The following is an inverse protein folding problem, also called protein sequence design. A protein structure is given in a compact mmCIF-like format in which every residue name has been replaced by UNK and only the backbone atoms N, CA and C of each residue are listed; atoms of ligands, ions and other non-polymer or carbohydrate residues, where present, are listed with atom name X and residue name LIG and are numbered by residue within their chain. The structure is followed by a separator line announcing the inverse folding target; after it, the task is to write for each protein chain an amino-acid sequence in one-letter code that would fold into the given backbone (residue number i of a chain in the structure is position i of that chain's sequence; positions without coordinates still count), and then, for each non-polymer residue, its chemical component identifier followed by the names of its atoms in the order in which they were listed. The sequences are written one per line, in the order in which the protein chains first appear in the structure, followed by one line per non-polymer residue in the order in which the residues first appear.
data_IF_405070615609
#
_entry.id   IF_405070615609
#
_cell.length_a   1.000
_cell.length_b   1.000
_cell.length_c   1.000
_cell.angle_alpha   90.00
_cell.angle_beta   90.00
_cell.angle_gamma   90.00
#
_symmetry.space_group_name_H-M   'P 1'
#
loop_
_entity.id
_entity.type
_entity.pdbx_description
1 polymer ?
#
# COMPACT_ATOMS: atom_id res chain seq x y z
N UNK A 1 -7.67 13.89 12.38
CA UNK A 1 -6.76 12.87 11.53
C UNK A 1 -6.24 14.18 10.34
N UNK A 2 -6.60 14.52 9.46
CA UNK A 2 -5.81 15.57 8.41
C UNK A 2 -4.53 16.60 9.34
N UNK A 3 -5.27 17.40 10.26
CA UNK A 3 -4.39 17.90 10.91
C UNK A 3 -3.29 17.64 11.61
N UNK A 4 -3.47 16.42 11.95
CA UNK A 4 -2.22 15.18 12.85
C UNK A 4 -1.50 14.98 11.91
N UNK A 5 -2.41 14.15 10.32
CA UNK A 5 -1.58 13.38 9.17
C UNK A 5 -0.54 14.88 7.88
N UNK A 6 -0.92 16.29 8.08
CA UNK A 6 -0.40 17.42 7.49
C UNK A 6 0.94 17.78 8.47
N UNK A 7 0.48 17.86 9.75
CA UNK A 7 1.75 17.92 10.89
C UNK A 7 3.25 16.86 10.64
N UNK A 8 2.64 15.72 10.39
CA UNK A 8 3.37 14.79 10.70
C UNK A 8 4.19 14.84 8.97
N UNK A 9 3.62 14.88 8.20
CA UNK A 9 4.40 15.49 6.78
C UNK A 9 5.12 16.36 7.04
N UNK A 10 4.82 17.31 7.30
CA UNK A 10 5.37 19.02 7.50
C UNK A 10 6.74 18.60 7.75
N UNK A 11 6.70 17.34 9.39
CA UNK A 11 8.27 17.10 9.72
C UNK A 11 8.82 16.55 9.12
N UNK A 12 8.00 15.29 8.63
CA UNK A 12 8.42 14.44 7.67
C UNK A 12 9.71 14.88 6.64
N UNK A 13 9.29 15.96 6.08
CA UNK A 13 9.82 16.70 5.07
C UNK A 13 10.67 17.18 5.61
N UNK A 14 10.86 18.49 6.07
CA UNK A 14 12.00 18.89 6.74
C UNK A 14 13.21 18.05 7.28
N UNK A 15 12.98 16.65 7.81
CA UNK A 15 14.07 15.96 8.48
C UNK A 15 14.60 14.86 7.08
N UNK A 16 13.39 14.66 6.35
CA UNK A 16 14.29 14.45 4.76
C UNK A 16 15.56 15.74 4.40
N UNK A 17 14.98 17.02 4.70
CA UNK A 17 15.61 17.87 3.56
C UNK A 17 17.04 18.13 4.11
N UNK A 18 17.04 18.13 5.61
CA UNK A 18 17.98 18.28 6.66
C UNK A 18 18.99 17.07 6.44
N UNK A 19 18.52 16.14 6.27
CA UNK A 19 19.41 14.63 6.16
C UNK A 19 19.89 14.79 3.97
N UNK A 20 19.63 16.10 3.58
CA UNK A 20 20.36 16.27 2.06
C UNK A 20 19.45 15.15 1.10
N UNK A 21 18.21 14.73 1.46
CA UNK A 21 17.62 13.60 0.80
C UNK A 21 16.80 14.36 -0.36
N UNK A 22 17.14 14.66 -1.36
CA UNK A 22 16.15 15.32 -2.53
C UNK A 22 15.54 14.14 -3.47
N UNK A 23 14.67 14.76 -4.06
CA UNK A 23 13.80 13.79 -4.64
C UNK A 23 12.80 12.93 -4.54
N UNK A 24 12.87 13.30 -2.99
CA UNK A 24 11.68 12.20 -2.11
C UNK A 24 10.20 12.91 -1.53
N UNK A 25 9.84 12.06 -1.77
CA UNK A 25 8.24 12.68 -1.61
C UNK A 25 7.69 12.09 0.09
N UNK A 26 7.61 12.81 1.36
CA UNK A 26 7.27 12.36 2.44
C UNK A 26 5.79 11.51 2.35
N UNK A 27 5.88 10.17 3.67
CA UNK A 27 4.94 9.44 3.21
C UNK A 27 4.93 9.48 4.98
N UNK A 28 3.36 9.08 5.22
CA UNK A 28 3.02 8.47 6.23
C UNK A 28 2.05 7.18 6.32
N UNK A 29 2.70 5.94 6.77
CA UNK A 29 2.18 4.57 6.95
C UNK A 29 1.29 4.40 8.54
N UNK A 30 0.32 3.21 8.40
CA UNK A 30 -0.41 3.00 9.02
C UNK A 30 -0.86 4.07 10.06
N UNK A 31 -1.88 4.80 9.02
CA UNK A 31 -2.88 5.24 9.21
C UNK A 31 -4.05 5.25 9.86
N UNK A 32 -4.27 3.73 9.94
CA UNK A 32 -5.44 3.14 10.62
C UNK A 32 -5.46 3.04 11.90
N UNK A 33 -3.66 3.23 12.47
CA UNK A 33 -3.09 3.18 13.87
C UNK A 33 -3.50 4.00 14.73
N UNK A 34 -3.56 4.35 15.94
CA UNK A 34 -3.37 5.49 16.25
C UNK A 34 -2.41 6.64 16.17
N UNK A 35 -2.29 7.83 16.33
CA UNK A 35 -1.27 8.46 15.36
C UNK A 35 0.28 7.97 16.15
N UNK A 36 0.35 7.62 16.97
CA UNK A 36 1.58 7.41 17.93
C UNK A 36 2.36 5.98 17.23
N UNK A 37 1.83 5.74 17.01
CA UNK A 37 2.00 3.97 15.89
C UNK A 37 2.36 4.49 15.04
N UNK A 38 2.10 5.58 13.89
CA UNK A 38 2.40 6.25 12.38
C UNK A 38 4.05 5.83 12.13
N UNK A 39 3.99 5.43 11.16
CA UNK A 39 5.40 5.24 10.74
C UNK A 39 5.57 6.48 9.45
N UNK A 40 6.70 7.58 9.73
CA UNK A 40 7.01 8.15 8.63
C UNK A 40 8.07 8.09 8.00
N UNK A 41 8.23 8.06 6.48
CA UNK A 41 9.75 7.87 5.30
C UNK A 41 9.09 8.55 3.88
N UNK A 42 10.18 8.05 3.36
CA UNK A 42 10.76 9.38 1.89
C UNK A 42 10.32 7.76 1.35
N UNK A 43 9.74 8.30 -0.13
CA UNK A 43 9.54 7.87 -1.32
C UNK A 43 10.16 8.04 -2.48
N UNK A 44 10.88 8.14 -3.39
CA UNK A 44 11.83 8.71 -4.29
C UNK A 44 10.59 8.84 -5.44
N UNK A 45 10.55 9.94 -6.00
CA UNK A 45 9.16 9.68 -7.19
C UNK A 45 9.52 9.24 -8.03
N UNK A 46 11.12 8.77 -8.62
CA UNK A 46 11.36 8.26 -9.73
C UNK A 46 10.40 6.62 -9.58
N UNK A 47 10.51 6.18 -7.93
CA UNK A 47 9.35 4.67 -7.94
C UNK A 47 8.01 4.71 -7.85
N UNK A 48 7.41 6.17 -8.06
CA UNK A 48 6.13 6.21 -8.34
C UNK A 48 5.82 6.60 -9.81
N UNK A 49 6.91 7.40 -10.87
CA UNK A 49 6.64 7.33 -12.10
C UNK A 49 6.75 6.21 -13.27
N UNK A 50 5.76 6.64 -13.77
CA UNK A 50 5.30 5.34 -15.16
C UNK A 50 5.54 6.07 -15.96
N UNK A 51 6.22 5.38 -17.48
CA UNK A 51 6.10 5.76 -18.70
C UNK A 51 4.63 4.79 -19.67
N UNK A 52 3.50 5.94 -19.69
CA UNK A 52 2.19 5.32 -20.50
C UNK A 52 3.18 5.09 -22.12
N UNK A 53 2.57 3.87 -22.45
CA UNK A 53 2.82 3.13 -23.83
C UNK A 53 2.31 3.98 -25.02
N UNK A 54 2.95 4.84 -26.01
CA UNK A 54 2.36 5.67 -26.84
C UNK A 54 0.70 5.22 -27.43
N UNK A 55 0.09 5.95 -27.10
CA UNK A 55 -1.52 5.38 -27.85
C UNK A 55 -1.71 6.31 -29.09
N UNK A 56 -2.32 5.37 -30.06
CA UNK A 56 -1.86 5.72 -31.87
C UNK A 56 -2.79 7.57 -31.97
N UNK A 57 -3.41 8.02 -30.61
CA UNK A 57 -3.87 9.31 -31.16
C UNK A 57 -2.76 10.45 -30.22
N UNK A 58 -1.52 9.92 -29.49
CA UNK A 58 -0.56 10.84 -29.32
C UNK A 58 0.54 10.33 -30.05
N UNK A 59 0.42 10.90 -31.28
CA UNK A 59 1.57 11.57 -31.17
C UNK A 59 2.63 12.35 -31.25
N UNK A 60 3.05 11.40 -30.01
CA UNK A 60 4.28 12.45 -28.93
C UNK A 60 5.45 11.67 -29.01
N UNK A 61 6.56 12.19 -30.00
CA UNK A 61 7.80 11.67 -30.16
C UNK A 61 8.42 11.20 -29.02
N UNK A 62 7.95 11.32 -27.70
CA UNK A 62 8.77 11.09 -26.72
C UNK A 62 7.73 10.75 -25.30
N UNK A 63 7.46 9.28 -24.88
CA UNK A 63 6.88 9.37 -23.89
C UNK A 63 7.06 9.82 -22.18
N UNK A 64 6.25 11.19 -21.69
CA UNK A 64 6.42 11.36 -20.40
C UNK A 64 6.29 10.73 -19.91
N UNK A 65 7.51 10.78 -18.51
CA UNK A 65 7.20 9.97 -17.24
C UNK A 65 5.75 10.87 -16.31
N UNK A 66 4.90 9.99 -15.79
CA UNK A 66 4.15 10.92 -15.08
C UNK A 66 3.51 9.85 -13.61
N UNK A 67 3.26 10.53 -12.64
CA UNK A 67 2.46 10.17 -11.42
C UNK A 67 0.98 9.96 -11.98
N UNK A 68 0.60 9.09 -12.50
CA UNK A 68 -1.01 8.59 -12.56
C UNK A 68 -1.93 8.53 -11.38
N UNK A 69 -2.89 8.94 -11.59
CA UNK A 69 -3.96 8.76 -10.46
C UNK A 69 -4.46 7.18 -9.99
N UNK A 70 -4.55 6.85 -9.25
CA UNK A 70 -5.13 5.49 -8.48
C UNK A 70 -6.23 5.47 -9.09
N UNK A 71 -6.98 4.49 -9.58
CA UNK A 71 -7.88 4.40 -9.48
C UNK A 71 -8.57 3.43 -8.27
N UNK A 72 -10.35 3.97 -8.06
CA UNK A 72 -10.65 2.62 -7.86
C UNK A 72 -10.45 1.08 -7.87
N UNK A 73 -9.97 0.55 -6.86
CA UNK A 73 -9.85 -0.60 -6.96
C UNK A 73 -11.06 -1.89 -6.53
N UNK A 74 -11.61 -2.36 -8.01
CA UNK A 74 -12.84 -2.55 -7.95
C UNK A 74 -12.66 -4.44 -7.59
N UNK A 75 -11.71 -5.08 -6.89
CA UNK A 75 -11.60 -5.94 -6.75
C UNK A 75 -11.12 -5.51 -4.69
N UNK A 76 -10.88 -4.70 -4.90
CA UNK A 76 -10.99 -3.72 -3.36
C UNK A 76 -11.90 -4.09 -1.89
N UNK A 77 -11.24 -4.56 -1.10
CA UNK A 77 -11.81 -4.78 0.56
C UNK A 77 -13.19 -3.55 0.50
N UNK A 78 -12.92 -2.12 0.67
CA UNK A 78 -13.61 -0.92 0.33
C UNK A 78 -14.91 -1.29 -0.78
N UNK A 79 -14.73 -1.35 -2.04
CA UNK A 79 -15.68 -1.33 -2.72
C UNK A 79 -16.45 -3.18 -3.18
N UNK A 80 -16.30 -3.90 -2.47
CA UNK A 80 -16.48 -5.02 -1.80
C UNK A 80 -17.61 -5.10 -0.80
N UNK A 81 -17.02 -4.26 0.05
CA UNK A 81 -18.21 -3.60 1.25
C UNK A 81 -19.39 -3.32 0.52
N UNK A 82 -19.57 -1.75 -0.33
CA UNK A 82 -20.07 -1.38 -0.96
C UNK A 82 -20.95 -2.35 -1.93
N UNK A 83 -20.46 -3.41 -2.62
CA UNK A 83 -21.24 -4.07 -3.37
C UNK A 83 -22.32 -4.60 -3.06
N UNK A 84 -22.02 -5.20 -1.34
CA UNK A 84 -22.71 -6.18 -0.17
C UNK A 84 -24.12 -5.22 0.13
N UNK A 85 -23.61 -3.61 0.29
CA UNK A 85 -25.23 -3.23 0.84
C UNK A 85 -25.71 -2.59 -0.37
N UNK A 86 -25.05 -2.20 -1.63
CA UNK A 86 -25.85 -1.22 -2.41
C UNK A 86 -26.95 -1.42 -2.96
N UNK A 87 -27.29 -2.69 -2.98
CA UNK A 87 -28.75 -3.42 -3.19
C UNK A 87 -29.93 -3.23 -2.62
N UNK A 88 -29.35 -3.30 -1.12
CA UNK A 88 -30.23 -2.69 0.18
C UNK A 88 -30.44 -1.41 0.31
N UNK A 89 -29.72 -0.68 -0.39
CA UNK A 89 -29.87 0.83 0.04
C UNK A 89 -30.34 1.45 -1.25
N UNK A 90 -30.48 0.45 -2.72
CA UNK A 90 -31.67 1.17 -3.85
C UNK A 90 -32.87 0.54 -3.52
N UNK A 91 -33.51 -0.31 -2.62
CA UNK A 91 -34.22 -1.13 -2.09
C UNK A 91 -35.21 -0.16 -1.03
N UNK A 92 -34.37 0.59 -0.12
CA UNK A 92 -34.70 0.98 1.34
C UNK A 92 -34.42 1.63 1.71
N UNK A 93 -35.13 2.86 2.61
CA UNK A 93 -34.23 3.89 2.84
C UNK A 93 -33.41 3.81 3.93
N UNK A 94 -32.31 3.24 3.94
CA UNK A 94 -30.96 3.23 4.42
C UNK A 94 -30.12 4.58 4.38
N UNK A 95 -30.39 5.56 4.85
CA UNK A 95 -29.99 6.94 4.87
C UNK A 95 -28.90 6.82 6.67
N UNK A 96 -27.71 6.69 6.09
CA UNK A 96 -26.37 7.54 7.11
C UNK A 96 -26.86 9.08 7.42
N UNK A 97 -26.86 9.33 8.80
CA UNK A 97 -26.63 10.65 9.20
C UNK A 97 -25.65 10.79 9.79
N UNK A 98 -24.40 11.11 9.29
CA UNK A 98 -22.53 11.02 10.29
C UNK A 98 -22.98 12.22 11.17
N UNK A 99 -22.91 13.17 10.89
CA UNK A 99 -23.50 14.47 12.04
C UNK A 99 -22.12 15.37 11.15
N UNK A 100 -22.05 16.53 11.81
CA UNK A 100 -20.53 17.52 11.76
C UNK A 100 -19.40 16.81 12.21
N UNK A 101 -18.42 17.19 11.67
CA UNK A 101 -16.80 16.79 12.33
C UNK A 101 -16.53 17.38 13.82
N UNK A 102 -16.56 16.48 14.60
CA UNK A 102 -15.76 16.58 16.18
C UNK A 102 -14.24 16.62 15.97
N UNK A 103 -14.21 17.77 16.66
CA UNK A 103 -12.66 18.11 17.54
C UNK A 103 -12.06 17.36 18.84
N UNK A 104 -13.44 17.02 19.42
CA UNK A 104 -13.17 16.20 20.92
C UNK A 104 -14.33 15.40 21.21
N UNK A 105 -14.07 14.14 21.97
CA UNK A 105 -14.97 13.23 22.12
C UNK A 105 -14.48 11.88 21.43
N UNK A 106 -15.22 11.39 21.58
CA UNK A 106 -15.14 9.63 20.78
C UNK A 106 -15.00 9.39 19.38
N UNK A 107 -15.90 10.98 18.73
CA UNK A 107 -15.53 10.85 17.28
C UNK A 107 -14.98 11.65 16.65
N UNK A 108 -14.11 12.41 17.51
CA UNK A 108 -12.62 13.48 16.84
C UNK A 108 -11.28 12.30 16.19
N UNK A 109 -11.41 11.11 16.53
CA UNK A 109 -10.35 10.36 15.87
C UNK A 109 -10.97 9.52 15.14
N UNK A 110 -12.44 9.42 14.45
CA UNK A 110 -12.54 8.52 13.40
C UNK A 110 -12.05 8.80 12.51
N UNK A 111 -11.70 7.84 11.66
CA UNK A 111 -11.30 7.51 10.25
C UNK A 111 -11.91 6.71 8.88
N UNK A 112 -11.55 7.67 7.55
CA UNK A 112 -12.89 7.06 6.53
C UNK A 112 -12.37 5.57 6.66
N UNK A 113 -13.75 5.03 6.11
CA UNK A 113 -14.07 3.48 6.27
C UNK A 113 -13.18 2.62 4.89
N UNK A 114 -12.97 3.45 4.17
CA UNK A 114 -11.33 2.96 3.20
C UNK A 114 -10.28 2.96 4.01
N UNK A 115 -9.59 3.61 4.68
CA UNK A 115 -8.17 3.68 5.46
C UNK A 115 -8.61 2.89 5.96
N UNK A 116 -9.28 2.64 7.10
CA UNK A 116 -9.84 1.65 8.20
C UNK A 116 -9.76 0.13 7.91
N UNK A 117 -10.02 -0.31 6.47
CA UNK A 117 -10.34 -1.42 5.87
C UNK A 117 -8.85 -2.12 4.93
N UNK A 118 -8.14 -0.73 4.40
CA UNK A 118 -6.69 -1.02 4.28
C UNK A 118 -5.75 -2.07 4.86
N UNK A 119 -5.30 -3.29 4.83
CA UNK A 119 -4.33 -4.07 4.99
C UNK A 119 -2.70 -2.84 5.39
N UNK A 120 -1.89 -3.37 6.31
CA UNK A 120 -0.69 -2.44 6.79
C UNK A 120 0.57 -3.17 5.48
N UNK A 121 0.45 -2.78 4.36
CA UNK A 121 1.83 -3.24 4.15
C UNK A 121 3.27 -3.64 4.59
N UNK A 122 3.49 -2.36 5.08
CA UNK A 122 4.22 -2.51 6.15
C UNK A 122 4.53 -4.06 7.22
N UNK A 123 3.44 -4.11 7.63
CA UNK A 123 3.43 -5.02 8.89
C UNK A 123 3.63 -5.72 8.22
N UNK A 124 2.77 -6.45 6.85
CA UNK A 124 3.13 -7.53 5.94
C UNK A 124 3.94 -7.83 5.44
N UNK A 125 5.22 -6.67 4.98
CA UNK A 125 6.10 -6.65 4.89
C UNK A 125 7.51 -7.04 6.14
N UNK A 126 7.43 -6.62 7.32
CA UNK A 126 7.81 -6.89 8.17
C UNK A 126 7.76 -8.51 8.83
N UNK A 127 6.85 -9.02 8.84
CA UNK A 127 6.27 -10.49 8.82
C UNK A 127 6.99 -11.17 8.53
N UNK A 128 6.85 -10.83 6.87
CA UNK A 128 7.67 -11.38 6.10
C UNK A 128 9.58 -11.52 6.34
N UNK A 129 10.08 -10.51 6.56
CA UNK A 129 11.29 -10.53 7.03
C UNK A 129 11.81 -10.92 7.83
N UNK A 130 10.93 -10.99 9.34
CA UNK A 130 11.19 -12.00 10.77
C UNK A 130 11.13 -13.47 10.16
N UNK A 131 9.85 -13.62 8.83
CA UNK A 131 9.76 -14.97 8.73
C UNK A 131 11.52 -15.48 7.93
N UNK A 132 12.05 -15.04 6.97
CA UNK A 132 12.75 -15.26 6.58
C UNK A 132 14.47 -15.18 7.27
N UNK A 133 14.23 -14.28 8.42
CA UNK A 133 15.26 -13.89 9.61
C UNK A 133 14.71 -15.70 10.37
N UNK A 134 14.18 -16.39 10.84
CA UNK A 134 13.61 -16.96 11.32
C UNK A 134 14.30 -18.44 10.53
N UNK A 135 14.15 -18.31 9.14
CA UNK A 135 14.60 -19.31 8.52
C UNK A 135 16.23 -19.61 8.30
N UNK A 136 16.77 -18.57 8.73
CA UNK A 136 18.36 -18.53 8.27
C UNK A 136 18.84 -18.49 9.31
N UNK A 137 18.18 -18.35 11.02
CA UNK A 137 18.58 -18.68 12.54
C UNK A 137 18.04 -20.04 12.55
N UNK A 138 17.33 -20.71 11.86
CA UNK A 138 17.57 -22.59 11.75
C UNK A 138 18.27 -22.86 10.42
N UNK A 139 18.76 -22.56 9.59
CA UNK A 139 20.40 -23.20 8.26
C UNK A 139 20.98 -22.39 9.25
N UNK A 140 21.76 -22.50 9.97
CA UNK A 140 23.10 -22.03 10.45
C UNK A 140 24.57 -23.06 10.38
N UNK A 141 25.75 -22.97 10.31
CA UNK A 141 26.58 -23.48 10.42
C UNK A 141 26.78 -24.81 11.28
N UNK A 142 26.32 -26.07 10.62
CA UNK A 142 26.54 -27.15 11.90
C UNK A 142 25.38 -27.87 12.01
N UNK A 143 24.13 -27.23 11.47
CA UNK A 143 22.62 -27.98 11.20
C UNK A 143 22.55 -29.44 9.55
N UNK A 144 21.73 -30.00 9.77
CA UNK A 144 21.84 -31.19 9.11
C UNK A 144 21.46 -30.70 7.59
N UNK A 145 22.34 -30.93 6.65
CA UNK A 145 22.56 -30.79 5.66
C UNK A 145 21.18 -30.64 4.52
N UNK A 146 20.05 -31.10 5.08
CA UNK A 146 18.87 -31.69 4.96
C UNK A 146 18.15 -30.72 4.93
N UNK A 147 18.21 -30.14 6.29
CA UNK A 147 17.29 -29.14 6.64
C UNK A 147 17.54 -27.85 5.71
N UNK A 148 19.28 -27.60 5.44
CA UNK A 148 19.64 -26.42 4.38
C UNK A 148 18.64 -26.65 2.95
N UNK A 149 19.07 -28.08 2.92
CA UNK A 149 18.56 -28.35 1.34
C UNK A 149 17.08 -27.86 0.81
N UNK A 150 15.98 -28.33 2.21
CA UNK A 150 14.34 -28.24 2.04
C UNK A 150 14.21 -26.68 2.36
N UNK A 151 14.82 -25.97 3.05
CA UNK A 151 15.15 -24.41 3.12
C UNK A 151 14.93 -23.67 1.73
N UNK A 152 16.46 -23.85 1.00
CA UNK A 152 16.65 -23.38 -0.25
C UNK A 152 15.73 -23.90 -1.03
N UNK A 153 15.17 -25.08 -0.91
CA UNK A 153 14.30 -25.65 -2.55
C UNK A 153 12.60 -24.64 -2.34
N UNK A 154 12.47 -24.90 -0.86
CA UNK A 154 11.06 -23.86 -0.85
C UNK A 154 10.96 -22.19 -0.67
N UNK A 155 12.16 -21.98 -0.60
CA UNK A 155 12.20 -20.63 -0.99
C UNK A 155 12.66 -20.05 -2.51
N UNK A 156 13.26 -21.29 -3.30
CA UNK A 156 13.15 -20.68 -4.38
C UNK A 156 12.00 -21.31 -5.24
N UNK A 157 11.20 -22.23 -5.14
CA UNK A 157 10.18 -21.97 -5.33
C UNK A 157 8.97 -21.03 -5.02
N UNK A 158 9.06 -20.26 -3.94
CA UNK A 158 8.33 -19.36 -3.47
C UNK A 158 8.71 -17.91 -4.58
N UNK A 159 9.86 -17.88 -4.60
CA UNK A 159 10.77 -17.21 -6.31
C UNK A 159 9.50 -17.59 -7.54
N UNK A 160 10.02 -18.88 -7.65
CA UNK A 160 9.22 -18.89 -9.20
C UNK A 160 7.61 -18.57 -8.86
N UNK A 161 6.74 -19.08 -7.66
CA UNK A 161 5.73 -18.20 -7.88
C UNK A 161 5.59 -16.64 -7.98
N UNK A 162 6.36 -16.02 -7.33
CA UNK A 162 6.03 -14.46 -7.29
C UNK A 162 6.47 -14.30 -8.51
N UNK A 163 7.38 -14.74 -9.27
CA UNK A 163 7.56 -14.18 -10.54
C UNK A 163 6.45 -14.39 -11.62
N UNK A 164 5.78 -15.44 -11.30
CA UNK A 164 4.64 -15.43 -11.99
C UNK A 164 3.10 -14.65 -11.64
N UNK A 165 3.31 -14.53 -10.28
CA UNK A 165 2.18 -13.12 -9.68
C UNK A 165 2.95 -11.24 -10.19
N UNK A 166 3.77 -11.45 -10.81
CA UNK A 166 4.60 -10.24 -11.11
C UNK A 166 4.14 -10.22 -12.31
N UNK A 167 4.03 -10.81 -13.78
CA UNK A 167 3.80 -10.71 -14.95
C UNK A 167 2.24 -10.05 -14.82
N UNK A 168 2.71 -8.80 -15.62
CA UNK A 168 1.45 -7.79 -15.90
C UNK A 168 0.15 -8.63 -16.86
N UNK A 169 -1.32 -8.77 -15.84
CA UNK A 169 -2.36 -9.12 -16.12
C UNK A 169 -2.54 -8.42 -17.49
N UNK A 170 -2.50 -9.25 -18.77
CA UNK A 170 -2.41 -8.74 -19.60
C UNK A 170 -4.54 -7.49 -20.04
N UNK A 171 -4.44 -6.75 -20.63
CA UNK A 171 -5.64 -5.60 -20.94
C UNK A 171 -6.79 -6.66 -21.39
N UNK A 172 -7.47 -6.96 -20.69
CA UNK A 172 -8.70 -7.73 -21.02
C UNK A 172 -9.47 -6.45 -22.15
N UNK A 173 -9.40 -7.56 -23.29
CA UNK A 173 -10.45 -6.62 -24.16
C UNK A 173 -11.54 -6.80 -23.98
N UNK A 174 -11.99 -5.63 -23.67
CA UNK A 174 -13.66 -5.82 -23.19
C UNK A 174 -14.13 -5.24 -24.76
N UNK A 175 -14.85 -6.29 -25.42
CA UNK A 175 -15.32 -5.93 -26.61
C UNK A 175 -16.63 -5.80 -26.39
#
# INVERSE_FOLDING_TARGET
FDSDYGYALGITAAVLAASGRSGYMAVISDLKMPVRQWRSGGVPFTAMLRVQPATAQQQVEWPRPAIFASRVDLEGPAFREWVQVRRACAKGELYENPGPIQFSGATASAVSKTIAGRPSYLKELNSMLECMARVSRRCRPGCDPRLVHVAVQSLSTLETVLDQVSEPVAPVSVA
#
